data_IF_299750082273
#
_entry.id   IF_299750082273
#
_cell.length_a   1.000
_cell.length_b   1.000
_cell.length_c   1.000
_cell.angle_alpha   90.00
_cell.angle_beta   90.00
_cell.angle_gamma   90.00
#
_symmetry.space_group_name_H-M   'P 1'
#
loop_
_entity.id
_entity.type
_entity.pdbx_description
1 polymer ?
#
# COMPACT_ATOMS: atom_id res chain seq x y z
N UNK A 1 -0.29 18.15 -2.13
CA UNK A 1 -0.51 18.89 -0.99
C UNK A 1 -1.26 19.39 -0.58
N UNK A 2 -1.70 18.77 1.29
CA UNK A 2 -2.51 19.38 1.64
C UNK A 2 -2.31 20.65 1.74
N UNK A 3 -2.85 22.18 1.09
CA UNK A 3 -2.61 22.75 1.08
C UNK A 3 -3.42 22.75 2.89
N UNK A 4 -3.02 24.12 3.71
CA UNK A 4 -3.27 24.04 4.90
C UNK A 4 -4.29 23.91 5.10
N UNK A 5 -5.26 22.56 5.45
CA UNK A 5 -6.35 22.32 6.29
C UNK A 5 -6.80 23.26 7.09
N UNK A 6 -7.82 24.26 6.67
CA UNK A 6 -7.99 25.25 7.80
C UNK A 6 -8.60 24.63 8.81
N UNK A 7 -7.69 24.42 10.36
CA UNK A 7 -8.69 24.15 11.63
C UNK A 7 -8.11 22.91 12.21
N UNK A 8 -6.74 22.27 10.73
CA UNK A 8 -5.96 21.11 10.72
C UNK A 8 -5.17 21.07 12.16
N UNK A 9 -4.57 19.78 12.01
CA UNK A 9 -3.26 19.70 13.37
C UNK A 9 -1.94 19.50 12.83
N UNK A 10 -0.82 20.23 12.91
CA UNK A 10 0.01 20.28 12.05
C UNK A 10 1.15 19.18 13.33
N UNK A 11 1.62 18.06 12.77
CA UNK A 11 2.27 17.66 13.39
C UNK A 11 4.05 17.44 12.75
N UNK A 12 4.79 17.73 13.49
CA UNK A 12 6.45 17.35 12.93
C UNK A 12 6.97 15.77 13.14
N UNK A 13 7.01 15.47 12.10
CA UNK A 13 7.61 14.15 11.88
C UNK A 13 9.13 14.12 11.39
N UNK A 14 9.91 13.97 11.66
CA UNK A 14 11.58 14.25 11.55
C UNK A 14 11.89 15.26 10.81
N UNK A 15 11.16 16.47 10.94
CA UNK A 15 11.13 17.77 10.17
C UNK A 15 10.10 18.18 9.42
N UNK A 16 9.92 16.88 9.10
CA UNK A 16 8.25 16.73 8.02
C UNK A 16 7.12 17.40 8.25
N UNK A 17 6.60 18.51 8.16
CA UNK A 17 4.99 19.15 8.79
C UNK A 17 4.09 18.53 8.04
N UNK A 18 3.14 17.57 8.37
CA UNK A 18 1.96 16.76 7.93
C UNK A 18 0.62 17.43 8.51
N UNK A 19 0.24 18.21 7.71
CA UNK A 19 -0.98 18.58 8.50
C UNK A 19 -2.17 18.01 7.94
N UNK A 20 -2.98 17.19 9.41
CA UNK A 20 -4.14 16.56 9.68
C UNK A 20 -5.35 16.84 9.77
N UNK A 21 -6.52 16.03 9.05
CA UNK A 21 -7.92 16.81 9.16
C UNK A 21 -7.94 17.11 10.94
N UNK A 22 -9.06 18.04 10.97
CA UNK A 22 -9.58 18.25 12.49
C UNK A 22 -10.50 16.97 12.63
N UNK A 23 -10.20 17.19 13.83
CA UNK A 23 -11.26 15.84 14.58
C UNK A 23 -12.69 15.78 13.89
N UNK A 24 -12.73 14.27 13.46
CA UNK A 24 -14.06 13.60 12.89
C UNK A 24 -14.08 13.88 11.49
N UNK A 25 -12.86 15.08 10.71
CA UNK A 25 -12.95 15.19 9.46
C UNK A 25 -12.21 14.47 8.55
N UNK A 26 -12.37 14.05 7.70
CA UNK A 26 -11.67 13.46 7.03
C UNK A 26 -11.69 14.13 5.60
N UNK A 27 -10.63 14.45 4.39
CA UNK A 27 -9.75 14.92 3.63
C UNK A 27 -10.33 13.05 2.28
N UNK A 28 -11.36 13.57 1.54
CA UNK A 28 -12.23 13.03 0.14
C UNK A 28 -11.43 12.99 -0.33
N UNK A 29 -10.70 12.21 -0.96
CA UNK A 29 -9.56 12.26 -2.14
C UNK A 29 -10.12 12.44 -3.45
N UNK A 30 -11.37 11.95 -3.61
CA UNK A 30 -12.11 11.97 -4.62
C UNK A 30 -13.05 13.36 -4.43
N UNK A 31 -13.39 14.15 -4.01
CA UNK A 31 -14.27 15.51 -3.80
C UNK A 31 -13.22 16.58 -3.75
N UNK A 32 -11.88 16.15 -3.21
CA UNK A 32 -10.64 16.87 -2.68
C UNK A 32 -11.06 17.99 -2.07
N UNK A 33 -12.20 17.63 -1.25
CA UNK A 33 -13.26 18.18 0.05
C UNK A 33 -12.80 17.73 1.79
N UNK A 34 -12.53 18.53 2.21
CA UNK A 34 -13.25 18.21 4.40
C UNK A 34 -14.72 17.69 4.37
N UNK A 35 -14.56 16.37 4.38
CA UNK A 35 -16.08 16.24 4.61
C UNK A 35 -15.87 15.49 6.58
N UNK A 36 -17.19 15.75 6.83
CA UNK A 36 -17.10 15.30 8.43
C UNK A 36 -17.97 13.71 8.24
N UNK A 37 -16.98 12.89 9.11
CA UNK A 37 -17.01 11.50 9.71
C UNK A 37 -17.68 10.96 11.00
N UNK A 38 -17.30 12.12 11.13
CA UNK A 38 -17.36 11.50 12.96
C UNK A 38 -15.95 11.28 13.40
N UNK A 39 -16.69 10.74 15.11
CA UNK A 39 -15.08 10.11 15.77
C UNK A 39 -16.26 8.77 16.39
N UNK A 40 -15.41 7.55 16.03
CA UNK A 40 -15.82 6.07 16.15
C UNK A 40 -15.39 6.17 17.44
N UNK A 41 -16.48 5.52 18.75
CA UNK A 41 -16.44 5.44 19.64
C UNK A 41 -16.13 4.63 20.02
N UNK A 42 -14.99 4.20 20.77
CA UNK A 42 -14.58 2.63 21.18
C UNK A 42 -15.80 2.32 22.24
N UNK A 43 -15.73 0.83 22.34
CA UNK A 43 -15.96 -0.17 23.57
C UNK A 43 -15.06 0.76 24.66
N UNK A 44 -15.40 1.24 26.22
CA UNK A 44 -15.07 1.58 27.21
C UNK A 44 -14.02 0.96 27.91
N UNK A 45 -14.88 -0.34 27.79
CA UNK A 45 -13.98 -1.46 28.24
C UNK A 45 -13.24 -1.69 28.25
N UNK A 46 -12.25 -1.62 27.04
CA UNK A 46 -11.39 -2.30 26.10
C UNK A 46 -9.96 -2.18 27.03
N UNK A 47 -9.91 -1.37 28.28
CA UNK A 47 -8.44 -1.14 29.10
C UNK A 47 -7.43 -0.49 28.18
N UNK A 48 -6.35 -0.71 28.57
CA UNK A 48 -5.06 0.16 27.55
C UNK A 48 -4.56 -0.31 26.40
N UNK A 49 -5.75 -0.60 25.47
CA UNK A 49 -5.69 -1.34 24.18
C UNK A 49 -6.10 -0.08 23.41
N UNK A 50 -4.69 0.27 22.30
CA UNK A 50 -4.77 1.52 21.35
C UNK A 50 -5.87 1.67 20.14
N UNK A 51 -5.80 -0.25 20.27
CA UNK A 51 -6.61 -0.63 18.78
C UNK A 51 -6.94 -1.97 18.81
N UNK A 52 -8.52 -2.22 18.67
CA UNK A 52 -9.42 -3.69 18.46
C UNK A 52 -9.85 -3.19 17.41
N UNK A 53 -9.66 -4.19 16.48
CA UNK A 53 -10.62 -4.41 15.18
C UNK A 53 -12.21 -4.28 15.35
N UNK A 54 -12.57 -3.65 14.44
CA UNK A 54 -13.87 -3.41 14.84
C UNK A 54 -14.56 -4.95 14.11
N UNK A 55 -15.16 -5.37 14.74
CA UNK A 55 -16.12 -6.38 14.34
C UNK A 55 -16.74 -6.37 13.56
N UNK A 56 -16.92 -7.43 12.54
CA UNK A 56 -17.75 -7.84 11.89
C UNK A 56 -19.51 -7.84 12.22
N UNK A 57 -20.25 -7.21 11.56
CA UNK A 57 -21.29 -7.01 11.65
C UNK A 57 -22.00 -8.39 11.94
N UNK A 58 -23.23 -8.63 12.14
CA UNK A 58 -23.36 -9.99 12.64
C UNK A 58 -24.23 -11.24 11.73
N UNK A 59 -25.11 -9.72 10.47
CA UNK A 59 -25.48 -10.50 9.46
C UNK A 59 -24.72 -10.82 8.09
N UNK A 60 -23.03 -10.21 8.52
CA UNK A 60 -21.90 -10.65 7.12
C UNK A 60 -21.77 -11.68 6.96
N UNK A 61 -21.37 -12.75 7.93
CA UNK A 61 -21.17 -14.30 7.69
C UNK A 61 -22.02 -15.11 6.71
N UNK A 62 -23.67 -14.50 6.87
CA UNK A 62 -24.49 -14.86 6.85
C UNK A 62 -24.84 -14.48 4.66
N UNK A 63 -24.55 -13.18 4.95
CA UNK A 63 -25.02 -12.19 3.62
C UNK A 63 -23.32 -12.96 2.82
N UNK A 64 -22.64 -13.02 3.63
CA UNK A 64 -21.46 -13.81 2.64
C UNK A 64 -21.26 -14.77 1.98
N UNK A 65 -21.89 -15.93 2.26
CA UNK A 65 -22.41 -17.45 2.10
C UNK A 65 -23.57 -17.22 0.80
N UNK A 66 -24.64 -16.52 1.30
CA UNK A 66 -25.34 -16.00 -0.33
C UNK A 66 -24.65 -15.58 -1.68
N UNK A 67 -23.63 -14.40 -1.18
CA UNK A 67 -22.57 -14.03 -1.95
C UNK A 67 -21.94 -15.59 -2.52
N UNK A 68 -22.05 -16.16 -2.29
CA UNK A 68 -20.76 -17.39 -2.45
C UNK A 68 -21.94 -18.35 -3.03
N UNK A 69 -23.02 -18.13 -3.14
CA UNK A 69 -23.64 -19.37 -3.93
C UNK A 69 -24.06 -18.66 -4.84
N UNK A 70 -24.64 -17.57 -4.31
CA UNK A 70 -25.07 -16.96 -6.26
C UNK A 70 -23.69 -16.77 -7.11
N UNK A 71 -22.68 -16.89 -7.12
CA UNK A 71 -21.39 -16.32 -7.71
C UNK A 71 -21.71 -18.14 -8.56
N UNK A 72 -21.66 -19.14 -7.39
CA UNK A 72 -22.00 -20.42 -7.99
C UNK A 72 -22.68 -21.25 -8.34
N UNK A 73 -24.10 -20.20 -9.03
CA UNK A 73 -24.93 -20.21 -9.91
C UNK A 73 -25.34 -19.25 -11.18
N UNK A 74 -24.60 -18.48 -10.99
CA UNK A 74 -24.98 -17.55 -11.67
C UNK A 74 -24.04 -18.24 -12.96
N UNK A 75 -25.22 -17.51 -14.07
CA UNK A 75 -25.16 -18.12 -15.49
C UNK A 75 -24.24 -17.14 -16.45
N UNK A 76 -24.83 -15.95 -15.86
CA UNK A 76 -24.13 -14.66 -16.69
C UNK A 76 -23.01 -13.79 -15.69
N UNK A 77 -22.19 -13.52 -16.47
CA UNK A 77 -21.14 -12.90 -15.83
C UNK A 77 -21.29 -11.37 -15.55
N UNK A 78 -22.04 -10.95 -16.15
CA UNK A 78 -23.22 -9.34 -15.77
C UNK A 78 -23.79 -9.51 -14.42
N UNK A 79 -24.22 -10.24 -14.37
CA UNK A 79 -25.23 -10.85 -12.99
C UNK A 79 -24.36 -10.35 -11.77
N UNK A 80 -24.95 -9.09 -11.06
CA UNK A 80 -23.75 -9.00 -9.77
C UNK A 80 -24.80 -9.25 -8.65
N UNK A 81 -24.06 -9.97 -7.47
CA UNK A 81 -25.01 -9.62 -6.03
C UNK A 81 -25.12 -8.71 -5.28
N UNK A 82 -26.05 -8.54 -5.21
CA UNK A 82 -27.15 -7.43 -4.65
C UNK A 82 -27.06 -7.89 -3.47
N UNK A 83 -27.20 -6.71 -1.81
CA UNK A 83 -27.67 -6.97 -0.33
C UNK A 83 -27.32 -5.16 -0.04
N UNK A 84 -28.78 -4.73 0.05
CA UNK A 84 -28.68 -3.49 0.74
C UNK A 84 -27.37 -3.03 2.01
N UNK A 85 -27.48 -4.21 2.99
CA UNK A 85 -26.46 -3.63 3.64
C UNK A 85 -25.25 -4.19 3.59
N UNK A 86 -25.37 -4.90 2.83
CA UNK A 86 -23.40 -5.08 2.23
C UNK A 86 -23.30 -3.95 1.96
N UNK A 87 -24.02 -3.48 0.50
CA UNK A 87 -23.56 -2.36 0.18
C UNK A 87 -23.27 -1.15 0.63
N UNK A 88 -24.07 -0.27 1.75
CA UNK A 88 -23.75 0.28 2.81
C UNK A 88 -22.54 -0.17 3.65
N UNK A 89 -22.01 -1.31 3.59
CA UNK A 89 -20.76 -1.90 4.83
C UNK A 89 -19.60 -1.65 3.72
N UNK A 90 -19.88 -2.12 2.54
CA UNK A 90 -18.83 -2.08 1.32
C UNK A 90 -18.61 -0.71 0.97
N UNK A 91 -19.70 0.74 1.01
CA UNK A 91 -19.18 1.89 0.65
C UNK A 91 -18.41 2.91 2.22
N UNK A 92 -18.84 2.00 3.54
CA UNK A 92 -17.81 2.17 4.36
C UNK A 92 -16.70 2.12 4.39
N UNK A 93 -16.33 0.88 4.21
CA UNK A 93 -14.79 0.12 4.33
C UNK A 93 -14.09 1.06 3.75
N UNK A 94 -14.68 0.99 2.11
CA UNK A 94 -13.70 1.56 0.76
C UNK A 94 -13.62 3.26 1.37
N UNK A 95 -14.46 3.57 1.92
CA UNK A 95 -14.24 5.61 2.10
C UNK A 95 -13.65 5.04 3.42
N UNK A 96 -13.24 4.61 4.16
CA UNK A 96 -11.61 4.42 5.72
C UNK A 96 -10.70 3.66 5.06
N UNK A 97 -10.72 3.39 4.09
CA UNK A 97 -9.68 3.00 2.98
C UNK A 97 -9.18 3.61 1.95
N UNK A 98 -9.49 4.80 1.66
CA UNK A 98 -9.76 6.01 0.57
C UNK A 98 -9.25 6.84 1.97
N UNK A 99 -9.94 7.67 2.39
CA UNK A 99 -9.75 8.81 2.88
C UNK A 99 -9.37 8.79 4.48
N UNK A 100 -9.44 7.71 5.27
CA UNK A 100 -9.03 8.10 6.59
C UNK A 100 -9.91 7.63 7.51
N UNK A 101 -9.76 7.31 8.82
CA UNK A 101 -10.27 6.94 9.81
C UNK A 101 -10.25 7.49 11.19
N UNK A 102 -11.33 7.96 12.02
CA UNK A 102 -11.38 8.70 13.19
C UNK A 102 -11.87 7.56 14.42
N UNK A 103 -11.20 7.60 15.64
CA UNK A 103 -11.65 6.73 15.99
C UNK A 103 -11.25 7.52 17.75
N UNK A 104 -11.89 6.90 18.97
CA UNK A 104 -10.93 7.48 19.97
C UNK A 104 -10.11 6.30 20.78
N UNK A 105 -9.26 7.20 20.85
CA UNK A 105 -7.70 6.02 21.49
C UNK A 105 -7.73 6.74 23.00
N UNK A 106 -7.59 5.85 23.84
CA UNK A 106 -7.60 6.17 25.13
C UNK A 106 -8.04 7.70 25.38
N UNK A 107 -9.07 8.16 25.05
CA UNK A 107 -10.14 9.13 25.61
C UNK A 107 -9.32 10.56 24.88
N UNK A 108 -8.57 10.39 23.73
CA UNK A 108 -8.39 11.21 22.55
C UNK A 108 -8.57 10.68 21.24
N UNK A 109 -9.49 11.79 20.59
CA UNK A 109 -9.47 11.35 19.04
C UNK A 109 -8.51 11.37 18.87
N UNK A 110 -7.92 10.09 17.64
CA UNK A 110 -6.49 9.80 16.40
C UNK A 110 -7.30 9.80 15.40
N UNK A 111 -6.69 10.06 14.38
CA UNK A 111 -6.52 9.54 12.89
C UNK A 111 -5.94 8.71 12.64
N UNK A 112 -6.32 7.51 12.07
CA UNK A 112 -5.53 6.86 11.19
C UNK A 112 -5.96 7.20 8.97
N UNK A 113 -4.69 7.52 8.64
CA UNK A 113 -4.92 7.34 7.38
C UNK A 113 -5.29 6.26 6.94
N UNK A 114 -6.03 6.13 5.74
CA UNK A 114 -7.00 5.33 4.46
C UNK A 114 -5.52 3.80 4.65
N UNK A 115 -4.55 4.27 4.53
CA UNK A 115 -3.45 3.14 4.46
C UNK A 115 -3.28 2.07 6.10
N UNK A 116 -3.07 3.20 7.08
CA UNK A 116 -3.06 3.08 8.51
C UNK A 116 -4.66 2.12 8.71
N UNK A 117 -5.48 2.27 8.35
CA UNK A 117 -6.64 1.94 8.31
C UNK A 117 -6.61 0.50 8.23
N UNK A 118 -6.57 0.15 7.13
CA UNK A 118 -6.01 -1.07 6.09
C UNK A 118 -5.16 -1.95 6.40
N UNK A 119 -4.40 -1.21 7.15
CA UNK A 119 -3.11 -2.14 7.80
C UNK A 119 -3.77 -2.74 9.17
N UNK A 120 -4.30 -1.70 9.95
CA UNK A 120 -4.91 -2.47 11.35
C UNK A 120 -5.86 -3.18 11.34
N UNK A 121 -7.00 -2.99 10.18
CA UNK A 121 -8.40 -3.65 10.19
C UNK A 121 -8.17 -4.80 9.59
N UNK A 122 -7.50 -4.99 7.92
CA UNK A 122 -7.59 -5.74 7.37
C UNK A 122 -6.24 -6.69 6.66
N UNK A 123 -5.43 -6.20 6.88
CA UNK A 123 -3.89 -6.34 6.33
C UNK A 123 -3.57 -7.28 7.45
N UNK A 124 -3.54 -9.26 6.98
CA UNK A 124 -3.26 -10.11 7.85
C UNK A 124 -1.52 -9.73 7.74
N UNK A 125 -0.83 -10.34 8.83
CA UNK A 125 0.57 -10.65 9.12
C UNK A 125 0.88 -12.17 9.44
N UNK A 126 1.68 -12.38 9.46
CA UNK A 126 2.23 -13.92 9.90
C UNK A 126 1.69 -14.61 11.23
N UNK A 127 1.78 -13.56 12.40
CA UNK A 127 0.99 -14.22 13.62
C UNK A 127 -0.66 -13.53 13.83
N UNK A 128 -1.24 -13.41 12.67
CA UNK A 128 -2.63 -12.18 12.40
C UNK A 128 -2.31 -11.25 12.04
N UNK A 129 -2.84 -10.30 12.62
CA UNK A 129 -3.26 -8.92 12.45
C UNK A 129 -2.41 -7.91 13.63
N UNK A 130 -2.12 -6.87 12.57
CA UNK A 130 -1.20 -5.92 13.58
C UNK A 130 -1.68 -5.35 14.60
N UNK A 131 -0.68 -4.90 15.51
CA UNK A 131 -1.06 -4.46 16.79
C UNK A 131 -0.78 -2.87 16.39
N UNK A 132 -2.18 -1.85 16.97
CA UNK A 132 -1.32 -0.46 16.89
C UNK A 132 -0.22 -0.08 17.59
N UNK A 133 0.73 1.07 16.89
CA UNK A 133 1.77 1.64 17.64
C UNK A 133 2.32 3.15 17.48
N UNK A 134 1.88 3.45 18.31
CA UNK A 134 3.12 5.69 17.55
C UNK A 134 3.76 5.18 16.64
N UNK A 135 5.13 4.58 16.89
CA UNK A 135 5.66 4.73 15.53
C UNK A 135 5.33 4.28 14.64
N UNK A 136 4.52 3.36 14.51
CA UNK A 136 3.83 2.78 13.23
C UNK A 136 2.25 4.36 12.64
N UNK A 137 1.75 4.78 13.46
CA UNK A 137 1.27 6.16 13.48
C UNK A 137 1.77 7.30 12.70
N UNK A 138 2.70 7.14 13.00
CA UNK A 138 3.64 8.62 12.70
C UNK A 138 4.28 8.15 10.91
N UNK A 139 4.65 6.89 11.14
CA UNK A 139 5.02 6.15 9.95
C UNK A 139 4.16 6.49 8.75
N UNK A 140 2.96 6.03 9.02
CA UNK A 140 1.66 6.18 8.11
C UNK A 140 1.42 7.48 8.00
N UNK A 141 1.72 8.55 8.60
CA UNK A 141 1.19 10.08 8.55
C UNK A 141 2.47 10.21 7.24
N UNK A 142 3.73 9.85 7.58
CA UNK A 142 4.73 10.81 6.31
C UNK A 142 4.88 9.96 5.23
N UNK A 143 4.17 8.73 5.22
CA UNK A 143 3.82 8.02 3.83
C UNK A 143 2.67 8.61 3.14
N UNK A 144 1.77 8.92 3.98
CA UNK A 144 0.49 9.53 3.36
C UNK A 144 1.00 10.65 2.65
N UNK A 145 1.62 11.53 3.67
CA UNK A 145 2.35 12.99 2.73
C UNK A 145 3.29 12.56 1.96
N UNK A 146 3.77 12.14 1.77
CA UNK A 146 5.08 11.98 0.69
C UNK A 146 4.34 11.29 -0.61
N UNK A 147 3.40 10.17 -0.46
CA UNK A 147 2.38 9.46 -1.54
C UNK A 147 1.54 10.81 -1.89
N UNK A 148 1.40 12.05 -1.34
CA UNK A 148 0.31 13.26 -1.51
C UNK A 148 1.10 14.02 -2.39
N UNK A 149 2.50 14.66 -2.06
CA UNK A 149 3.05 15.45 -2.33
C UNK A 149 3.06 15.07 -4.16
N UNK A 150 3.21 16.16 -5.15
CA UNK A 150 3.13 15.48 -6.34
C UNK A 150 4.90 15.77 -6.74
N UNK A 151 5.52 16.39 -6.01
CA UNK A 151 6.96 16.28 -6.16
C UNK A 151 7.83 15.47 -5.50
N UNK A 152 7.28 14.63 -4.73
CA UNK A 152 7.75 13.54 -4.09
C UNK A 152 7.61 12.05 -4.74
N UNK A 153 9.17 11.98 -4.89
CA UNK A 153 9.21 10.49 -5.66
C UNK A 153 9.24 9.13 -4.91
N UNK A 154 9.63 9.18 -3.63
CA UNK A 154 9.79 8.23 -2.70
C UNK A 154 9.78 8.57 -1.33
N UNK A 155 10.16 7.57 -0.47
CA UNK A 155 10.83 7.42 1.00
C UNK A 155 11.48 6.56 1.19
N UNK A 156 12.62 6.59 2.12
CA UNK A 156 13.91 5.82 2.98
C UNK A 156 13.26 5.35 4.24
N UNK A 157 13.05 4.47 4.46
CA UNK A 157 12.58 3.73 5.90
C UNK A 157 13.74 2.95 6.60
N UNK A 158 14.51 3.39 7.23
CA UNK A 158 15.49 2.60 8.38
C UNK A 158 15.13 2.29 9.79
N UNK A 159 14.86 0.93 10.31
CA UNK A 159 14.22 0.62 11.02
C UNK A 159 15.24 -0.27 11.63
N UNK A 160 14.81 -0.86 12.68
CA UNK A 160 15.44 -2.36 13.47
C UNK A 160 14.70 -3.46 13.05
N UNK A 161 15.70 -4.46 13.26
CA UNK A 161 15.22 -5.74 12.69
C UNK A 161 13.23 -5.84 13.19
N UNK A 162 12.33 -6.61 12.68
CA UNK A 162 11.53 -7.22 13.89
C UNK A 162 10.38 -5.79 13.69
N UNK A 163 10.88 -4.98 13.12
CA UNK A 163 9.79 -3.92 13.43
C UNK A 163 8.79 -3.94 12.27
N UNK A 164 8.52 -4.97 11.34
CA UNK A 164 7.02 -4.90 10.86
C UNK A 164 7.36 -4.11 9.34
N UNK A 165 8.57 -3.98 8.75
CA UNK A 165 8.36 -3.04 7.72
C UNK A 165 7.87 -3.88 6.37
N UNK A 166 8.47 -4.84 6.34
CA UNK A 166 8.15 -5.57 4.91
C UNK A 166 6.59 -5.86 4.90
N UNK A 167 5.69 -6.31 5.82
CA UNK A 167 4.37 -5.95 5.48
C UNK A 167 3.25 -4.28 5.34
N UNK A 168 4.03 -3.16 5.38
CA UNK A 168 3.89 -2.29 5.49
C UNK A 168 4.23 -2.29 4.16
N UNK A 169 5.65 -2.48 3.52
CA UNK A 169 5.89 -2.44 1.95
C UNK A 169 5.28 -3.34 1.22
N UNK A 170 4.31 -4.38 1.43
CA UNK A 170 4.07 -5.17 0.75
C UNK A 170 2.42 -4.41 0.77
N UNK A 171 1.95 -4.19 1.73
CA UNK A 171 0.71 -3.27 1.51
C UNK A 171 0.48 -1.92 0.91
N UNK A 172 1.86 -1.15 0.96
CA UNK A 172 2.35 -0.07 -0.02
C UNK A 172 2.21 -0.17 -1.40
N UNK A 173 2.33 -1.26 -1.99
CA UNK A 173 2.60 -1.91 -3.18
C UNK A 173 1.08 -1.97 -3.16
N UNK A 174 0.41 -3.01 -3.27
CA UNK A 174 -1.23 -3.75 -2.87
C UNK A 174 -2.02 -2.89 -3.23
N UNK A 175 -2.05 -2.26 -2.14
CA UNK A 175 -3.32 -0.68 -1.79
C UNK A 175 -3.13 -0.19 -3.18
N UNK A 176 -2.64 0.17 -3.55
CA UNK A 176 -3.15 0.95 -4.73
C UNK A 176 -3.38 0.16 -5.71
N UNK A 177 -2.54 -0.36 -6.33
CA UNK A 177 -2.35 -1.16 -7.51
C UNK A 177 -4.05 -2.03 -7.86
N UNK A 178 -4.53 -2.93 -6.21
CA UNK A 178 -6.01 -3.39 -6.33
C UNK A 178 -7.01 -2.76 -6.58
N UNK A 179 -6.64 -1.43 -6.56
CA UNK A 179 -8.19 0.19 -7.06
C UNK A 179 -7.91 0.72 -8.00
N UNK A 180 -6.57 0.91 -8.33
CA UNK A 180 -6.49 2.05 -9.58
C UNK A 180 -6.25 1.00 -11.10
N UNK A 181 -6.72 1.30 -11.90
CA UNK A 181 -6.70 1.02 -13.23
C UNK A 181 -5.48 1.03 -14.32
N UNK A 182 -4.69 0.15 -14.60
CA UNK A 182 -3.54 0.68 -15.65
C UNK A 182 -2.29 0.75 -14.52
N UNK A 183 -1.87 0.01 -13.47
CA UNK A 183 -1.56 0.77 -12.68
C UNK A 183 -0.56 -0.75 -12.45
N UNK A 184 1.17 -0.46 -12.18
CA UNK A 184 2.44 -1.39 -11.78
C UNK A 184 3.01 -1.26 -10.51
N UNK A 185 2.97 -2.05 -9.90
CA UNK A 185 3.98 -2.61 -8.87
C UNK A 185 4.98 -3.14 -9.30
N UNK A 186 6.13 -2.71 -8.52
CA UNK A 186 7.21 -3.48 -8.77
C UNK A 186 7.95 -3.62 -7.31
N UNK A 187 8.31 -5.10 -7.34
CA UNK A 187 9.31 -4.76 -6.08
C UNK A 187 10.78 -5.77 -6.01
N UNK A 188 11.20 -5.51 -5.78
CA UNK A 188 13.03 -6.00 -5.30
C UNK A 188 13.31 -6.53 -4.13
N UNK A 189 14.37 -6.82 -3.97
CA UNK A 189 15.10 -6.97 -2.63
C UNK A 189 16.29 -7.59 -2.51
N UNK A 190 17.29 -8.05 -1.77
CA UNK A 190 18.65 -8.17 -1.50
C UNK A 190 18.94 -9.23 -2.82
N UNK A 191 17.87 -10.13 -2.97
CA UNK A 191 18.33 -10.97 -3.87
C UNK A 191 16.97 -11.64 -4.64
N UNK A 192 16.81 -11.97 -6.23
CA UNK A 192 15.79 -12.51 -6.47
C UNK A 192 14.81 -13.27 -5.25
N UNK A 193 15.74 -14.29 -5.17
CA UNK A 193 15.31 -15.28 -4.16
C UNK A 193 14.07 -14.45 -2.88
N UNK A 194 14.91 -13.91 -2.17
CA UNK A 194 14.54 -12.85 -1.34
C UNK A 194 13.22 -12.06 -1.68
N UNK A 195 13.10 -11.26 -3.14
CA UNK A 195 12.07 -10.59 -3.64
C UNK A 195 10.92 -11.69 -3.71
N UNK A 196 11.44 -12.80 -4.33
CA UNK A 196 10.10 -13.40 -3.91
C UNK A 196 9.52 -14.20 -3.28
N UNK A 197 10.04 -14.51 -2.27
CA UNK A 197 9.60 -15.07 -0.34
C UNK A 197 9.06 -13.51 -0.18
N UNK A 198 9.73 -12.40 0.08
CA UNK A 198 8.67 -10.90 -0.01
C UNK A 198 7.08 -11.08 -0.24
N UNK A 199 7.29 -11.21 -1.76
CA UNK A 199 5.88 -11.38 -2.61
C UNK A 199 5.07 -12.35 -2.05
N UNK A 200 5.59 -13.42 -2.14
CA UNK A 200 4.87 -14.35 -1.77
C UNK A 200 3.78 -14.38 -0.27
N UNK A 201 4.71 -14.09 0.78
CA UNK A 201 4.48 -13.30 2.13
C UNK A 201 3.82 -11.97 2.37
N UNK A 202 4.25 -10.97 1.75
CA UNK A 202 4.21 -9.73 1.74
C UNK A 202 2.49 -8.95 0.95
N UNK A 203 2.19 -9.83 -0.03
CA UNK A 203 1.68 -9.36 -1.13
C UNK A 203 0.18 -10.46 -1.06
N UNK A 204 1.02 -11.53 -1.83
CA UNK A 204 -0.55 -12.63 -2.32
C UNK A 204 -0.71 -13.10 -0.95
N UNK A 205 -0.16 -13.45 0.26
CA UNK A 205 -0.85 -14.07 1.27
C UNK A 205 -2.06 -12.85 2.15
N UNK A 206 -1.59 -11.87 2.16
CA UNK A 206 -2.24 -10.81 2.84
C UNK A 206 -3.45 -10.67 1.99
N UNK A 207 -3.19 -10.30 0.91
CA UNK A 207 -4.14 -9.74 -0.29
C UNK A 207 -5.12 -11.40 -0.51
N UNK A 208 -5.27 -12.54 -0.27
CA UNK A 208 -5.53 -13.57 -0.54
C UNK A 208 -6.91 -13.59 0.45
N UNK A 209 -6.74 -12.75 2.22
CA UNK A 209 -7.18 -12.84 3.10
C UNK A 209 -8.06 -11.08 2.99
N UNK A 210 -8.03 -10.62 2.67
CA UNK A 210 -8.86 -9.39 2.17
C UNK A 210 -9.92 -9.48 1.69
N UNK A 211 -11.23 -9.43 2.61
CA UNK A 211 -12.72 -9.51 2.09
C UNK A 211 -12.81 -9.40 0.86
N UNK A 212 -13.69 -9.87 0.45
CA UNK A 212 -14.09 -10.46 -1.41
C UNK A 212 -14.36 -9.16 -2.05
N UNK A 213 -15.16 -8.27 -1.08
CA UNK A 213 -15.06 -6.68 -1.74
C UNK A 213 -14.11 -5.59 -1.61
N UNK A 214 -13.23 -6.04 -1.17
CA UNK A 214 -11.69 -5.47 -1.56
C UNK A 214 -10.73 -5.96 -2.52
N UNK A 215 -11.02 -7.21 -2.92
CA UNK A 215 -10.29 -7.99 -3.65
C UNK A 215 -10.74 -7.82 -5.12
N UNK A 216 -9.86 -6.99 -6.07
CA UNK A 216 -10.39 -6.99 -7.55
C UNK A 216 -10.07 -8.51 -7.97
N UNK A 217 -10.81 -9.55 -9.33
CA UNK A 217 -10.84 -10.11 -9.68
C UNK A 217 -8.82 -10.23 -10.53
N UNK A 218 -8.78 -11.61 -10.50
CA UNK A 218 -6.92 -11.72 -10.22
C UNK A 218 -6.84 -12.98 -11.65
N UNK A 219 -6.29 -13.15 -12.41
CA UNK A 219 -5.58 -14.12 -13.39
C UNK A 219 -5.05 -15.51 -12.91
N UNK A 220 -6.02 -16.25 -12.57
CA UNK A 220 -6.77 -17.48 -11.86
C UNK A 220 -5.60 -18.75 -13.00
N UNK A 221 -4.89 -18.39 -14.14
CA UNK A 221 -3.97 -19.41 -14.80
C UNK A 221 -2.97 -19.08 -14.17
N UNK A 222 -2.46 -18.25 -13.53
CA UNK A 222 -1.21 -18.01 -12.53
C UNK A 222 -1.28 -18.58 -11.27
N UNK A 223 -2.03 -19.12 -11.13
CA UNK A 223 -2.45 -20.29 -9.48
C UNK A 223 -3.01 -19.18 -8.88
N UNK A 224 -3.70 -20.40 -7.79
CA UNK A 224 -4.29 -19.75 -6.60
C UNK A 224 -3.15 -18.85 -5.34
N UNK A 225 -2.12 -19.00 -5.72
CA UNK A 225 -0.64 -19.01 -5.29
C UNK A 225 0.44 -18.58 -6.07
N UNK A 226 0.69 -17.30 -7.02
CA UNK A 226 1.02 -16.89 -8.00
C UNK A 226 2.67 -16.75 -7.29
N UNK A 227 3.80 -17.01 -8.39
CA UNK A 227 4.83 -16.98 -7.74
C UNK A 227 5.67 -15.55 -8.48
N UNK A 228 4.86 -15.28 -9.13
CA UNK A 228 6.13 -14.20 -9.79
C UNK A 228 5.72 -13.29 -10.54
N UNK A 229 4.25 -13.29 -10.56
CA UNK A 229 3.29 -11.62 -10.89
C UNK A 229 1.89 -12.14 -10.14
N UNK A 230 1.38 -11.55 -10.20
CA UNK A 230 -0.23 -10.82 -9.50
C UNK A 230 -1.28 -10.14 -10.24
N UNK A 231 -1.74 -10.49 -11.99
CA UNK A 231 -2.14 -9.70 -12.82
C UNK A 231 -3.74 -9.75 -12.47
N UNK A 232 -4.35 -8.59 -12.76
CA UNK A 232 -6.01 -8.12 -12.02
C UNK A 232 -6.67 -7.79 -13.16
N UNK A 233 -7.27 -9.33 -13.60
CA UNK A 233 -7.96 -9.02 -15.02
C UNK A 233 -8.38 -10.71 -15.08
N UNK A 234 -9.30 -10.64 -15.88
CA UNK A 234 -10.23 -12.33 -15.71
C UNK A 234 -9.16 -12.97 -16.43
N UNK A 235 -9.61 -14.12 -15.74
CA UNK A 235 -8.53 -15.30 -16.36
C UNK A 235 -9.20 -15.64 -17.82
N UNK A 236 -8.20 -15.69 -19.03
CA UNK A 236 -8.76 -15.73 -20.44
C UNK A 236 -8.94 -16.97 -20.12
N UNK A 237 -10.20 -17.67 -20.66
CA UNK A 237 -10.59 -18.96 -20.82
C UNK A 237 -10.05 -19.26 -22.13
N UNK A 238 -9.32 -20.36 -22.32
CA UNK A 238 -8.56 -21.16 -23.61
C UNK A 238 -9.69 -21.23 -24.31
N UNK A 239 -9.61 -20.43 -26.25
CA UNK A 239 -10.66 -20.87 -26.75
C UNK A 239 -11.54 -19.63 -27.36
N UNK A 240 -11.67 -18.35 -26.33
CA UNK A 240 -11.94 -16.84 -27.21
C UNK A 240 -10.42 -15.73 -27.48
N UNK A 241 -10.71 -15.20 -28.25
CA UNK A 241 -9.54 -14.15 -28.83
C UNK A 241 -9.46 -13.39 -28.30
N UNK A 242 -8.67 -13.38 -27.65
CA UNK A 242 -8.00 -11.68 -26.70
C UNK A 242 -8.43 -10.33 -27.45
N UNK A 243 -8.99 -10.80 -28.23
CA UNK A 243 -9.57 -9.24 -28.79
C UNK A 243 -10.97 -8.72 -28.79
N UNK A 244 -11.39 -10.30 -27.93
CA UNK A 244 -13.38 -10.30 -27.79
C UNK A 244 -13.35 -9.94 -26.05
N UNK A 245 -12.63 -9.78 -24.95
CA UNK A 245 -12.23 -9.84 -23.56
C UNK A 245 -12.03 -8.86 -23.55
N UNK A 246 -11.56 -7.99 -23.51
CA UNK A 246 -11.69 -6.61 -22.61
C UNK A 246 -12.79 -5.82 -22.36
N UNK A 247 -12.80 -6.71 -20.75
CA UNK A 247 -14.38 -6.50 -19.95
C UNK A 247 -13.77 -4.77 -19.88
N UNK A 248 -14.18 -3.69 -19.73
CA UNK A 248 -14.01 -2.30 -19.40
C UNK A 248 -13.96 -1.91 -18.37
N UNK A 249 -14.33 -3.03 -16.91
CA UNK A 249 -14.23 -3.03 -16.13
C UNK A 249 -12.99 -3.67 -15.04
N UNK A 250 -12.25 -4.34 -16.04
CA UNK A 250 -10.83 -4.87 -15.45
C UNK A 250 -9.95 -3.93 -15.07
N UNK A 251 -9.53 -3.93 -14.04
CA UNK A 251 -8.34 -3.06 -13.45
C UNK A 251 -7.09 -3.06 -14.52
N UNK A 252 -6.89 -3.83 -14.76
CA UNK A 252 -5.69 -4.33 -16.12
C UNK A 252 -4.03 -3.73 -15.11
N UNK A 253 -3.98 -4.23 -13.74
CA UNK A 253 -3.21 -3.65 -13.09
C UNK A 253 -2.01 -4.82 -12.92
N UNK A 254 -1.11 -4.65 -12.39
CA UNK A 254 0.27 -6.01 -12.31
C UNK A 254 0.73 -5.63 -10.78
N UNK A 255 1.23 -6.49 -10.46
CA UNK A 255 2.35 -6.33 -9.07
C UNK A 255 3.25 -7.69 -9.31
N UNK A 256 4.50 -7.44 -9.71
CA UNK A 256 5.60 -8.52 -10.00
C UNK A 256 6.29 -7.93 -8.73
N UNK A 257 7.76 -9.19 -8.84
CA UNK A 257 8.98 -9.19 -8.57
C UNK A 257 10.13 -9.01 -9.21
N UNK A 258 11.30 -8.45 -9.27
CA UNK A 258 12.55 -8.99 -9.84
C UNK A 258 13.49 -9.11 -9.16
N UNK A 259 14.67 -9.86 -9.84
CA UNK A 259 16.27 -9.74 -9.12
C UNK A 259 16.56 -8.41 -8.31
N UNK A 260 17.36 -8.93 -7.96
CA UNK A 260 18.18 -7.76 -7.81
C UNK A 260 19.18 -7.04 -8.78
N UNK A 261 19.06 -6.46 -9.55
CA UNK A 261 19.33 -6.11 -10.98
C UNK A 261 19.27 -5.04 -11.37
N UNK A 262 20.22 -4.06 -11.47
CA UNK A 262 20.24 -1.81 -11.96
C UNK A 262 19.15 -2.01 -12.50
N UNK A 263 19.19 -3.12 -13.72
CA UNK A 263 18.30 -2.47 -14.91
C UNK A 263 16.64 -3.21 -14.98
N UNK A 264 16.55 -3.62 -13.75
CA UNK A 264 15.62 -4.76 -13.76
C UNK A 264 14.30 -4.24 -14.50
N UNK A 265 14.04 -3.09 -13.93
CA UNK A 265 12.75 -2.42 -14.61
C UNK A 265 12.60 -0.87 -15.95
N UNK A 266 13.46 -1.25 -16.24
CA UNK A 266 14.04 -0.27 -16.98
C UNK A 266 13.28 -0.36 -18.24
N UNK A 267 12.74 1.22 -18.78
CA UNK A 267 11.58 1.08 -19.93
C UNK A 267 10.43 0.51 -19.15
N UNK A 268 10.08 0.44 -18.03
CA UNK A 268 8.77 0.01 -17.22
C UNK A 268 8.23 1.07 -16.78
N UNK A 269 6.42 1.29 -17.18
CA UNK A 269 6.24 2.19 -16.23
C UNK A 269 5.89 1.71 -14.55
N UNK A 270 6.18 2.54 -13.80
CA UNK A 270 6.00 1.83 -12.43
C UNK A 270 4.99 3.22 -11.39
N UNK A 271 3.91 2.67 -11.12
CA UNK A 271 3.10 3.42 -9.97
C UNK A 271 3.52 2.97 -8.24
N UNK A 272 4.00 2.13 -8.02
CA UNK A 272 4.76 1.65 -6.82
C UNK A 272 5.61 0.52 -7.02
N UNK A 273 6.35 0.92 -6.65
CA UNK A 273 8.00 0.24 -6.12
C UNK A 273 8.13 0.02 -4.79
N UNK A 274 8.91 -0.91 -4.44
CA UNK A 274 9.30 -1.43 -3.40
C UNK A 274 10.66 -1.83 -3.52
N UNK A 275 11.54 -1.38 -2.41
CA UNK A 275 13.24 -1.60 -2.59
C UNK A 275 13.42 -2.53 -1.21
N UNK A 276 12.82 -3.81 -0.67
CA UNK A 276 13.13 -4.61 0.59
C UNK A 276 14.39 -4.52 1.16
N UNK A 277 15.33 -4.52 2.21
CA UNK A 277 16.35 -4.70 2.43
C UNK A 277 18.10 -3.95 1.36
N UNK A 278 17.48 -2.70 1.35
CA UNK A 278 18.37 -2.07 -0.05
C UNK A 278 19.85 -1.40 0.22
N UNK A 279 19.56 -1.33 1.50
CA UNK A 279 20.97 -1.49 2.10
C UNK A 279 21.77 -2.62 2.22
N UNK A 280 21.37 -3.51 2.19
CA UNK A 280 22.24 -4.91 2.46
C UNK A 280 22.17 -5.91 1.14
N UNK A 281 21.95 -5.30 -0.36
CA UNK A 281 22.53 -5.82 -1.47
C UNK A 281 24.15 -5.78 -1.63
N UNK A 282 24.18 -6.50 -2.13
CA UNK A 282 26.08 -6.63 -2.48
C UNK A 282 26.10 -6.95 -3.77
N UNK A 283 25.49 -6.98 -4.47
CA UNK A 283 25.40 -7.43 -5.76
C UNK A 283 24.55 -5.74 -7.25
N UNK A 284 24.13 -4.94 -6.47
CA UNK A 284 23.20 -3.83 -6.97
C UNK A 284 23.53 -2.59 -6.09
N UNK A 285 24.61 -1.60 -6.29
CA UNK A 285 24.26 -0.38 -5.83
C UNK A 285 22.54 0.31 -5.91
N UNK A 286 22.36 0.96 -4.48
CA UNK A 286 21.22 1.42 -4.64
C UNK A 286 20.97 2.39 -4.47
N UNK A 287 21.99 3.06 -4.98
CA UNK A 287 22.09 4.27 -5.52
C UNK A 287 21.48 4.54 -7.03
N UNK A 288 22.83 3.66 -7.95
CA UNK A 288 22.30 3.10 -9.50
C UNK A 288 21.40 2.91 -9.62
N UNK A 289 20.39 2.17 -8.61
CA UNK A 289 19.08 1.37 -8.69
C UNK A 289 18.16 2.99 -8.70
N UNK A 290 17.98 3.15 -8.19
CA UNK A 290 17.70 4.63 -7.71
C UNK A 290 17.26 5.60 -8.86
N UNK A 291 18.88 5.52 -9.59
CA UNK A 291 18.61 6.45 -10.76
C UNK A 291 17.76 5.77 -12.04
N UNK A 292 17.67 4.19 -12.07
CA UNK A 292 17.00 3.72 -12.95
C UNK A 292 15.28 3.93 -12.38
N UNK A 293 15.30 3.46 -11.68
CA UNK A 293 13.64 3.48 -11.21
C UNK A 293 13.23 4.90 -10.98
N UNK A 294 13.59 5.50 -10.62
CA UNK A 294 13.23 6.97 -10.89
C UNK A 294 12.58 7.64 -12.41
N UNK A 295 13.11 7.52 -13.05
CA UNK A 295 12.86 7.48 -14.79
C UNK A 295 10.89 6.26 -14.57
N UNK A 296 11.37 5.30 -14.48
CA UNK A 296 10.41 4.40 -14.34
C UNK A 296 9.28 4.90 -13.34
N UNK A 297 9.17 6.21 -12.75
CA UNK A 297 7.89 6.96 -11.78
C UNK A 297 7.49 8.23 -12.40
N UNK A 298 7.92 7.92 -13.70
CA UNK A 298 7.61 9.36 -14.56
C UNK A 298 6.62 8.80 -15.91
N UNK A 299 5.94 9.85 -15.62
CA UNK A 299 5.50 9.79 -17.22
C UNK A 299 5.50 10.44 -18.40
N UNK A 300 5.53 10.73 -19.64
CA UNK A 300 6.27 10.96 -20.69
C UNK A 300 6.73 12.58 -20.44
N UNK A 301 5.54 13.16 -19.79
CA UNK A 301 6.20 14.70 -19.87
C UNK A 301 6.98 15.01 -18.49
N UNK A 302 7.42 14.06 -18.05
CA UNK A 302 8.41 14.03 -16.84
C UNK A 302 7.96 14.18 -15.70
N UNK A 303 6.56 13.95 -15.09
CA UNK A 303 5.67 14.40 -14.44
C UNK A 303 5.19 12.64 -13.07
N UNK A 304 6.04 12.83 -12.12
CA UNK A 304 5.92 12.03 -10.79
C UNK A 304 4.35 11.29 -11.04
N UNK A 305 4.36 10.25 -11.60
CA UNK A 305 3.20 9.22 -11.49
C UNK A 305 3.14 7.92 -10.47
N UNK A 306 4.23 7.88 -10.00
CA UNK A 306 4.92 6.34 -9.16
C UNK A 306 5.34 6.66 -7.92
N UNK A 307 5.72 6.14 -7.21
CA UNK A 307 6.58 6.27 -5.41
C UNK A 307 6.74 5.14 -4.97
N UNK A 308 8.05 5.73 -4.69
CA UNK A 308 9.18 3.98 -4.31
C UNK A 308 9.14 4.60 -2.97
N UNK A 309 9.34 2.72 -2.46
CA UNK A 309 9.64 2.49 -0.84
C UNK A 309 10.79 2.08 -0.85
N UNK A 310 11.57 2.25 -0.35
CA UNK A 310 13.18 2.10 0.33
C UNK A 310 13.25 1.31 1.47
N UNK A 311 13.77 0.36 2.11
CA UNK A 311 13.63 -0.30 3.13
C UNK A 311 14.77 -0.91 3.69
N UNK A 312 15.41 -0.21 5.10
CA UNK A 312 16.31 -1.17 5.06
C UNK A 312 16.44 -1.63 6.60
N UNK A 313 17.31 -1.93 6.83
CA UNK A 313 17.77 -2.52 8.45
C UNK A 313 18.98 -1.68 9.29
N UNK A 314 19.22 -1.08 10.25
CA UNK A 314 20.11 -0.86 10.88
C UNK A 314 20.81 -1.98 10.93
N UNK A 315 22.07 -2.07 10.56
CA UNK A 315 22.93 -3.21 10.71
C UNK A 315 24.19 -2.20 11.45
N UNK A 316 25.30 -3.17 12.51
CA UNK A 316 26.91 -2.70 12.53
C UNK A 316 27.39 -2.28 11.20
N UNK A 317 27.46 -1.48 10.48
CA UNK A 317 28.48 -1.04 9.12
C UNK A 317 29.90 -1.13 9.69
N UNK A 318 30.13 -2.82 9.03
CA UNK A 318 31.42 -3.04 8.80
C UNK A 318 32.50 -2.91 7.76
N UNK A 319 33.36 -1.91 7.97
CA UNK A 319 34.12 -0.84 7.11
C UNK A 319 34.51 -1.76 6.06
N UNK A 320 34.74 -3.19 5.62
CA UNK A 320 35.00 -3.97 4.39
C UNK A 320 33.96 -4.03 3.05
N UNK A 321 32.99 -3.78 3.20
CA UNK A 321 32.39 -4.44 1.71
C UNK A 321 31.91 -2.79 1.22
N UNK A 322 33.17 -2.65 1.03
CA UNK A 322 32.81 -1.29 -0.45
C UNK A 322 31.16 -1.28 -1.21
N UNK A 323 31.17 0.37 -1.21
CA UNK A 323 30.57 0.64 -2.15
C UNK A 323 28.92 0.79 -1.51
N UNK A 324 28.61 -0.70 -1.20
CA UNK A 324 26.95 -0.37 -1.57
C UNK A 324 26.20 0.00 0.39
N UNK A 325 27.03 0.41 1.26
CA UNK A 325 26.30 1.43 2.59
C UNK A 325 26.96 2.68 2.46
N UNK A 326 27.97 2.84 1.60
CA UNK A 326 27.86 4.42 0.87
C UNK A 326 26.87 4.61 0.41
N UNK A 327 26.96 3.76 -0.75
CA UNK A 327 25.34 4.41 -1.46
C UNK A 327 24.19 4.51 -0.79
N UNK A 328 23.71 3.83 0.13
CA UNK A 328 22.45 4.26 0.97
C UNK A 328 22.64 5.55 1.68
N UNK A 329 23.72 5.39 2.71
CA UNK A 329 24.05 6.53 3.10
C UNK A 329 24.08 8.05 2.32
N UNK A 330 24.36 8.13 1.21
CA UNK A 330 24.68 8.81 0.06
C UNK A 330 23.36 9.12 -0.31
N UNK A 331 22.57 8.63 -0.99
CA UNK A 331 20.96 8.25 -1.13
C UNK A 331 20.10 9.10 -0.16
N UNK A 332 20.35 8.60 1.34
CA UNK A 332 19.67 9.19 2.59
C UNK A 332 20.37 10.95 2.94
N UNK A 333 21.37 11.14 2.98
CA UNK A 333 22.20 12.55 2.93
C UNK A 333 21.33 13.34 2.06
N UNK A 334 21.28 12.50 1.07
CA UNK A 334 20.52 13.35 -0.43
C UNK A 334 18.87 13.86 -0.17
N UNK A 335 18.14 12.60 0.07
CA UNK A 335 17.30 12.54 0.14
C UNK A 335 16.31 13.64 1.49
N UNK A 336 16.25 14.88 0.99
CA UNK A 336 14.99 15.90 2.12
C UNK A 336 14.04 16.60 0.95
N UNK A 337 13.10 17.33 2.07
CA UNK A 337 11.90 17.83 1.27
C UNK A 337 12.20 18.83 0.62
N UNK A 338 13.33 19.55 0.52
CA UNK A 338 14.08 20.41 -0.13
C UNK A 338 14.63 20.08 -1.54
N UNK A 339 15.54 19.24 -1.27
CA UNK A 339 15.81 18.66 -2.35
C UNK A 339 15.22 17.54 -3.26
N UNK A 340 13.92 17.32 -3.09
CA UNK A 340 12.93 15.98 -3.80
C UNK A 340 12.79 16.34 -5.30
N UNK A 341 12.99 17.61 -5.65
CA UNK A 341 12.76 17.73 -7.00
C UNK A 341 13.94 17.61 -7.82
N UNK A 342 14.94 17.34 -7.23
CA UNK A 342 16.65 17.11 -7.88
C UNK A 342 16.78 15.94 -7.56
N UNK A 343 16.71 14.89 -6.61
CA UNK A 343 16.87 13.36 -6.71
C UNK A 343 15.35 12.95 -6.03
N UNK A 344 14.39 13.10 -6.44
CA UNK A 344 13.60 12.36 -6.28
C UNK A 344 12.81 11.59 -4.88
N UNK A 345 13.84 11.49 -3.82
CA UNK A 345 13.28 11.62 -2.57
C UNK A 345 12.94 12.07 -1.41
#
# INVERSE_FOLDING_TARGET
MYEKIEGGTIIDIQGLKCNLPPDGYVYNIITKQLEFRGVYERDKNIGEQYWKRIPMPSWHADTMKKWDEFDKKKKDDELEFYDEKLEEFKRQEWDRRLNGFWYMNNGKPTYLTGLHYLYLQWWSIDIGYPKFRIPDLEKFYFMEYCIQDPLCMGMLEVTKRRFGKSFVAGLFVTEYTTRTKMTNGGIQSKTGSDAKKFFAKTVVNPFRRLPKFFRPEYDMSLGVNPKSEMRFQKTNVRGKKAEDNVDKDELGSVIDHQSADTVAYDGQKLHRYVADECGKTTEVNVYDRHEVVRYCLLDDEGQIIGKALYTTTVEKLTTEKDGVQDAFKLLWEESNQEKRQENGT
#
